data_IF_505235878707
#
_entry.id   IF_505235878707
#
_cell.length_a   1.000
_cell.length_b   1.000
_cell.length_c   1.000
_cell.angle_alpha   90.00
_cell.angle_beta   90.00
_cell.angle_gamma   90.00
#
_symmetry.space_group_name_H-M   'P 1'
#
loop_
_entity.id
_entity.type
_entity.pdbx_description
1 polymer ?
#
# COMPACT_ATOMS: atom_id res chain seq x y z
N UNK A 1 46.55 23.31 9.30
CA UNK A 1 45.77 23.72 10.63
C UNK A 1 44.64 23.59 9.93
N UNK A 2 43.31 22.69 10.48
CA UNK A 2 42.31 22.37 10.89
C UNK A 2 40.84 23.05 9.79
N UNK A 3 40.40 22.11 8.78
CA UNK A 3 39.29 22.34 7.75
C UNK A 3 38.03 22.66 8.56
N UNK A 4 37.49 23.58 8.76
CA UNK A 4 35.72 23.39 9.36
C UNK A 4 35.12 22.86 8.35
N UNK A 5 34.56 21.84 9.72
CA UNK A 5 33.02 20.83 9.37
C UNK A 5 32.06 21.67 9.54
N UNK A 6 31.13 21.30 8.48
CA UNK A 6 30.04 22.16 8.05
C UNK A 6 29.04 21.66 9.26
N UNK A 7 28.63 22.86 10.26
CA UNK A 7 27.55 22.50 11.03
C UNK A 7 25.99 21.89 10.79
N UNK A 8 25.51 20.91 10.96
CA UNK A 8 23.85 20.45 10.32
C UNK A 8 22.75 22.03 10.50
N UNK A 9 21.92 22.46 9.79
CA UNK A 9 21.17 23.21 9.98
C UNK A 9 19.86 22.76 11.32
N UNK A 10 19.86 23.82 12.06
CA UNK A 10 19.02 23.19 12.99
C UNK A 10 17.81 22.84 12.81
N UNK A 11 16.97 21.52 13.12
CA UNK A 11 15.98 21.32 12.97
C UNK A 11 15.08 21.90 13.32
N UNK A 12 14.35 22.91 12.59
CA UNK A 12 12.97 23.92 12.87
C UNK A 12 12.32 22.81 13.50
N UNK A 13 11.16 22.79 14.30
CA UNK A 13 10.01 21.79 14.35
C UNK A 13 8.99 22.13 13.39
N UNK A 14 8.14 21.05 13.32
CA UNK A 14 7.29 20.93 11.80
C UNK A 14 6.21 22.09 12.07
N UNK A 15 6.06 22.94 10.94
CA UNK A 15 5.06 23.76 11.26
C UNK A 15 3.61 23.04 10.51
N UNK A 16 2.86 23.23 11.41
CA UNK A 16 1.55 22.61 11.31
C UNK A 16 0.84 22.40 9.57
N UNK A 17 1.07 21.23 8.95
CA UNK A 17 1.11 20.71 7.47
C UNK A 17 0.01 21.85 7.17
N UNK A 18 -0.76 22.70 7.06
CA UNK A 18 -1.40 22.93 5.97
C UNK A 18 -1.12 22.89 4.67
N UNK A 19 -2.02 21.71 3.66
CA UNK A 19 -2.06 21.27 2.84
C UNK A 19 -2.06 22.54 1.31
N UNK A 20 -0.85 22.27 1.23
CA UNK A 20 -0.75 23.23 -0.09
C UNK A 20 -1.55 21.93 -1.17
N UNK A 21 -2.68 23.64 -1.63
CA UNK A 21 -3.12 22.96 -2.55
C UNK A 21 -2.74 22.81 -4.54
N UNK A 22 -2.81 21.77 -4.91
CA UNK A 22 -2.58 20.93 -6.16
C UNK A 22 -2.13 22.05 -6.73
N UNK A 23 -2.87 23.55 -7.54
CA UNK A 23 -2.81 24.35 -7.81
C UNK A 23 -1.56 25.32 -7.53
N UNK A 24 -1.02 25.30 -6.85
CA UNK A 24 0.00 26.16 -5.67
C UNK A 24 1.18 26.28 -6.49
N UNK A 25 1.37 27.36 -6.62
CA UNK A 25 3.14 27.79 -7.21
C UNK A 25 4.23 27.59 -6.29
N UNK A 26 4.20 27.30 -5.30
CA UNK A 26 5.00 26.19 -4.53
C UNK A 26 5.17 24.91 -5.11
N UNK A 27 4.44 24.54 -5.40
CA UNK A 27 4.64 22.77 -5.73
C UNK A 27 5.41 22.69 -7.60
N UNK A 28 5.43 23.86 -8.24
CA UNK A 28 6.17 23.93 -9.67
C UNK A 28 7.25 24.74 -9.68
N UNK A 29 7.79 25.12 -8.38
CA UNK A 29 8.82 25.98 -8.08
C UNK A 29 10.22 24.40 -7.70
N UNK A 30 11.03 24.39 -8.32
CA UNK A 30 12.31 23.77 -7.95
C UNK A 30 12.82 23.59 -6.92
N UNK A 31 13.09 22.88 -6.02
CA UNK A 31 13.77 22.92 -4.78
C UNK A 31 15.05 23.29 -4.67
N UNK A 32 15.83 23.05 -6.34
CA UNK A 32 17.43 22.90 -6.03
C UNK A 32 17.38 23.66 -7.80
N UNK A 33 18.17 24.88 -8.17
CA UNK A 33 18.16 25.09 -9.14
C UNK A 33 18.50 23.95 -10.20
N UNK A 34 19.49 22.88 -9.83
CA UNK A 34 20.33 21.75 -10.21
C UNK A 34 18.99 20.51 -11.13
N UNK A 35 17.73 20.36 -10.39
CA UNK A 35 16.86 20.08 -10.90
C UNK A 35 16.28 20.04 -11.83
N UNK A 36 16.12 19.45 -13.06
CA UNK A 36 15.39 19.42 -14.22
C UNK A 36 13.48 19.92 -14.15
N UNK A 37 13.44 21.04 -14.16
CA UNK A 37 11.81 21.33 -14.51
C UNK A 37 11.35 19.85 -15.10
N UNK A 38 10.30 19.34 -14.78
CA UNK A 38 9.45 17.70 -15.15
C UNK A 38 8.19 19.44 -15.60
N UNK A 39 8.70 19.43 -17.18
CA UNK A 39 7.56 19.96 -17.77
C UNK A 39 6.33 18.33 -17.64
N UNK A 40 5.31 18.24 -17.02
CA UNK A 40 3.58 18.46 -17.61
C UNK A 40 3.26 18.74 -18.70
N UNK A 41 2.95 18.30 -19.78
CA UNK A 41 2.03 19.19 -20.51
C UNK A 41 0.73 19.42 -19.93
N UNK A 42 0.34 20.94 -20.63
CA UNK A 42 -1.06 21.62 -19.95
C UNK A 42 -2.08 19.95 -20.41
N UNK A 43 -3.06 20.08 -19.86
CA UNK A 43 -3.90 19.38 -19.99
C UNK A 43 -3.91 18.11 -19.13
N UNK A 44 -5.57 17.35 -19.29
CA UNK A 44 -5.62 16.51 -19.13
C UNK A 44 -5.20 15.32 -20.09
N UNK A 45 -4.18 14.54 -19.60
CA UNK A 45 -3.35 13.78 -19.97
C UNK A 45 -3.75 11.85 -20.36
N UNK A 46 -4.06 12.17 -21.54
CA UNK A 46 -4.69 10.41 -21.69
C UNK A 46 -3.79 9.59 -21.39
N UNK A 47 -3.50 8.96 -20.77
CA UNK A 47 -3.04 8.03 -19.19
C UNK A 47 -2.28 6.68 -20.37
N UNK A 48 -2.56 6.57 -21.40
CA UNK A 48 -2.21 5.58 -22.56
C UNK A 48 -1.29 6.28 -23.48
N UNK A 49 -0.33 7.70 -23.01
CA UNK A 49 0.66 8.28 -24.20
C UNK A 49 1.93 8.41 -23.28
N UNK A 50 1.39 8.37 -21.70
CA UNK A 50 2.95 9.10 -20.95
C UNK A 50 3.33 7.90 -20.17
N UNK A 51 4.30 7.81 -19.48
CA UNK A 51 4.95 6.82 -18.74
C UNK A 51 4.15 7.31 -17.22
N UNK A 52 3.98 6.81 -16.33
CA UNK A 52 3.16 7.24 -14.92
C UNK A 52 3.78 7.73 -14.08
N UNK A 53 5.59 7.39 -14.01
CA UNK A 53 6.69 7.68 -13.23
C UNK A 53 7.00 9.10 -13.45
N UNK A 54 7.26 9.05 -15.05
CA UNK A 54 8.58 9.87 -15.36
C UNK A 54 7.56 10.93 -16.37
N UNK A 55 6.35 10.56 -16.48
CA UNK A 55 5.55 11.94 -17.46
C UNK A 55 6.34 11.66 -19.00
N UNK A 56 7.03 11.03 -19.58
CA UNK A 56 7.70 10.73 -20.69
C UNK A 56 6.99 10.37 -21.52
N UNK A 57 6.47 10.54 -23.10
CA UNK A 57 5.97 9.97 -24.03
C UNK A 57 6.34 8.46 -23.82
N UNK A 58 5.74 7.63 -23.83
CA UNK A 58 5.41 5.96 -24.05
C UNK A 58 6.02 5.94 -25.93
N UNK A 59 7.01 5.85 -25.93
CA UNK A 59 7.64 5.21 -27.30
C UNK A 59 7.45 3.83 -27.45
N UNK A 60 7.25 3.55 -29.29
CA UNK A 60 6.66 1.88 -29.52
C UNK A 60 8.11 1.19 -29.49
N UNK A 61 8.94 1.42 -28.96
CA UNK A 61 10.42 1.05 -29.17
C UNK A 61 10.06 0.08 -27.21
N UNK A 62 9.66 1.10 -26.43
CA UNK A 62 9.96 0.86 -24.99
C UNK A 62 9.35 -0.55 -24.29
N UNK A 63 8.12 -1.18 -25.10
CA UNK A 63 7.37 -2.21 -25.26
C UNK A 63 7.27 -3.52 -26.35
N UNK A 64 8.75 -2.86 -27.16
CA UNK A 64 8.45 -3.74 -28.77
C UNK A 64 8.79 -5.40 -28.43
N UNK A 65 9.75 -5.60 -27.28
CA UNK A 65 10.34 -6.82 -26.75
C UNK A 65 8.88 -7.67 -26.56
N UNK A 66 8.55 -6.73 -25.36
CA UNK A 66 7.16 -7.57 -24.16
C UNK A 66 6.16 -7.99 -25.90
N UNK A 67 5.63 -7.12 -26.40
CA UNK A 67 4.73 -7.17 -27.77
C UNK A 67 5.31 -8.68 -28.13
N UNK A 68 6.48 -8.35 -28.69
CA UNK A 68 6.88 -10.03 -29.46
C UNK A 68 6.94 -10.97 -28.45
N UNK A 69 7.07 -10.80 -27.50
CA UNK A 69 6.69 -12.37 -26.32
C UNK A 69 5.30 -12.31 -25.75
N UNK A 70 4.83 -11.32 -26.10
CA UNK A 70 3.08 -11.88 -25.96
C UNK A 70 2.75 -12.41 -27.45
N UNK A 71 3.02 -12.30 -28.38
CA UNK A 71 2.48 -12.96 -29.77
C UNK A 71 3.25 -14.02 -29.85
N UNK A 72 4.36 -14.25 -29.38
CA UNK A 72 5.06 -15.65 -29.79
C UNK A 72 3.87 -16.65 -28.66
N UNK A 73 3.89 -16.19 -27.03
CA UNK A 73 2.81 -16.59 -26.22
C UNK A 73 1.74 -17.25 -26.82
N UNK A 74 0.73 -15.65 -27.26
CA UNK A 74 -0.51 -16.25 -27.68
C UNK A 74 -0.63 -15.94 -29.04
N UNK A 75 -0.50 -16.83 -29.33
CA UNK A 75 -0.37 -16.54 -31.44
C UNK A 75 -1.82 -16.37 -32.24
N UNK A 76 -2.92 -16.96 -31.34
CA UNK A 76 -4.31 -15.81 -31.42
C UNK A 76 -5.19 -15.59 -30.13
N UNK A 77 -6.15 -14.53 -30.55
CA UNK A 77 -6.85 -13.96 -30.11
C UNK A 77 -7.80 -14.70 -28.66
N UNK A 78 -8.44 -16.05 -29.26
CA UNK A 78 -8.95 -16.89 -28.51
C UNK A 78 -7.86 -17.47 -26.89
N UNK A 79 -6.63 -17.76 -27.94
CA UNK A 79 -5.63 -17.71 -26.71
C UNK A 79 -5.36 -17.31 -25.44
N UNK A 80 -5.09 -16.07 -25.83
CA UNK A 80 -4.88 -15.10 -25.56
C UNK A 80 -6.38 -14.64 -23.89
N UNK A 81 -7.20 -14.95 -24.50
CA UNK A 81 -8.42 -14.42 -24.09
C UNK A 81 -8.72 -15.40 -22.91
N UNK A 82 -8.28 -17.38 -23.29
CA UNK A 82 -8.83 -18.08 -22.72
C UNK A 82 -7.68 -18.03 -21.61
N UNK A 83 -5.99 -17.77 -21.86
CA UNK A 83 -5.04 -17.44 -20.96
C UNK A 83 -5.78 -16.50 -19.43
N UNK A 84 -6.28 -15.20 -20.20
CA UNK A 84 -6.89 -14.41 -19.33
C UNK A 84 -7.56 -14.77 -18.13
N UNK A 85 -8.43 -15.71 -18.73
CA UNK A 85 -9.54 -16.66 -17.89
C UNK A 85 -9.07 -17.46 -16.96
N UNK A 86 -8.12 -18.55 -17.44
CA UNK A 86 -7.34 -19.04 -16.41
C UNK A 86 -6.65 -18.63 -15.31
N UNK A 87 -6.20 -17.72 -15.61
CA UNK A 87 -5.42 -16.17 -14.54
C UNK A 87 -6.34 -15.96 -13.51
N UNK A 88 -7.58 -15.31 -14.01
CA UNK A 88 -8.49 -15.16 -13.41
C UNK A 88 -9.16 -16.09 -12.41
N UNK A 89 -9.41 -16.79 -12.90
CA UNK A 89 -10.13 -18.58 -12.15
C UNK A 89 -8.53 -18.55 -10.69
N UNK A 90 -7.63 -18.43 -11.00
CA UNK A 90 -6.59 -18.59 -10.04
C UNK A 90 -6.48 -17.81 -9.29
N UNK A 91 -6.71 -16.24 -9.58
CA UNK A 91 -6.59 -15.38 -8.76
C UNK A 91 -8.11 -15.60 -7.75
N UNK A 92 -9.16 -15.94 -8.23
CA UNK A 92 -10.64 -16.11 -7.52
C UNK A 92 -10.28 -17.08 -6.50
N UNK A 93 -9.79 -18.37 -7.39
CA UNK A 93 -9.88 -19.50 -6.11
C UNK A 93 -8.86 -18.80 -4.58
N UNK A 94 -7.75 -18.27 -5.08
CA UNK A 94 -6.88 -17.79 -4.34
C UNK A 94 -7.70 -16.98 -3.04
N UNK A 95 -8.54 -15.87 -3.98
CA UNK A 95 -8.76 -14.76 -2.84
C UNK A 95 -10.13 -15.85 -1.93
N UNK A 96 -10.94 -17.01 -2.28
CA UNK A 96 -11.66 -17.20 -1.88
C UNK A 96 -11.47 -18.31 -0.45
N UNK A 97 -10.58 -19.08 -0.96
CA UNK A 97 -8.84 -19.99 0.01
C UNK A 97 -8.66 -19.14 1.37
N UNK A 98 -8.19 -17.82 0.65
CA UNK A 98 -7.55 -16.97 1.69
C UNK A 98 -8.74 -16.24 2.82
N UNK A 99 -10.46 -16.24 2.28
CA UNK A 99 -11.29 -15.87 2.61
C UNK A 99 -11.44 -16.83 3.79
N UNK A 100 -11.49 -18.16 3.40
CA UNK A 100 -12.38 -19.02 4.01
C UNK A 100 -11.63 -19.28 5.27
N UNK A 101 -9.93 -19.03 5.00
CA UNK A 101 -8.83 -18.96 6.14
C UNK A 101 -8.77 -18.04 7.20
N UNK A 102 -9.54 -16.57 6.83
CA UNK A 102 -9.59 -15.63 7.89
C UNK A 102 -10.58 -15.90 8.71
N UNK A 103 -12.15 -16.43 7.55
CA UNK A 103 -13.33 -16.52 8.67
C UNK A 103 -13.19 -17.57 9.61
N UNK A 104 -12.06 -19.08 9.67
CA UNK A 104 -11.64 -19.92 9.83
C UNK A 104 -11.12 -19.72 12.00
N UNK A 105 -10.42 -18.25 11.10
CA UNK A 105 -9.08 -17.40 11.91
C UNK A 105 -10.27 -16.88 13.34
N UNK A 106 -10.76 -16.28 12.46
CA UNK A 106 -12.10 -15.03 13.26
C UNK A 106 -12.74 -15.74 14.00
N UNK A 107 -13.53 -17.23 13.73
CA UNK A 107 -13.80 -17.99 14.46
C UNK A 107 -13.50 -18.23 15.67
N UNK A 108 -12.16 -18.92 15.39
CA UNK A 108 -11.52 -19.31 16.31
C UNK A 108 -10.80 -18.23 17.82
N UNK A 109 -10.98 -16.90 17.28
CA UNK A 109 -10.55 -16.07 17.98
C UNK A 109 -11.47 -16.04 18.77
N UNK A 110 -12.87 -15.76 18.49
CA UNK A 110 -13.95 -15.66 18.57
C UNK A 110 -14.08 -16.66 20.35
N UNK A 111 -14.15 -17.60 19.39
CA UNK A 111 -14.40 -18.74 20.69
C UNK A 111 -13.25 -18.54 21.88
N UNK A 112 -11.87 -18.19 21.35
CA UNK A 112 -11.13 -18.05 22.68
C UNK A 112 -11.31 -16.56 23.39
N UNK A 113 -11.75 -15.59 22.59
CA UNK A 113 -12.58 -14.37 23.78
C UNK A 113 -13.54 -14.24 24.63
N UNK A 114 -14.70 -15.30 24.50
CA UNK A 114 -15.17 -15.97 25.57
C UNK A 114 -15.06 -17.24 26.31
N UNK A 115 -14.45 -18.09 25.85
CA UNK A 115 -13.62 -18.73 27.03
C UNK A 115 -12.59 -18.19 27.73
N UNK A 116 -11.92 -17.11 27.75
CA UNK A 116 -11.31 -15.90 28.89
C UNK A 116 -12.33 -15.04 29.48
N UNK A 117 -13.26 -14.87 28.47
CA UNK A 117 -13.87 -14.32 29.18
C UNK A 117 -15.03 -14.42 30.39
N UNK A 118 -15.21 -15.87 30.13
CA UNK A 118 -15.35 -17.08 31.46
C UNK A 118 -15.07 -16.97 32.53
N UNK A 119 -13.69 -17.56 32.27
CA UNK A 119 -12.38 -17.78 33.01
C UNK A 119 -12.28 -16.30 34.05
N UNK A 120 -12.43 -15.23 33.10
CA UNK A 120 -11.85 -14.20 33.86
C UNK A 120 -12.97 -13.57 35.26
N UNK A 121 -14.35 -14.29 34.49
CA UNK A 121 -15.43 -14.22 35.47
C UNK A 121 -15.41 -14.90 36.29
N UNK A 122 -15.14 -16.43 36.15
CA UNK A 122 -15.14 -17.10 37.74
C UNK A 122 -13.90 -17.05 38.15
N UNK A 123 -12.56 -16.15 38.25
CA UNK A 123 -11.48 -15.63 38.66
C UNK A 123 -12.13 -14.76 39.60
N UNK A 124 -12.68 -13.58 39.01
CA UNK A 124 -13.00 -12.61 39.57
C UNK A 124 -13.99 -13.02 41.22
N UNK A 125 -14.72 -13.66 40.45
CA UNK A 125 -15.63 -14.16 41.78
C UNK A 125 -15.31 -14.86 42.73
N UNK A 126 -13.87 -15.82 42.45
CA UNK A 126 -13.44 -16.37 43.77
C UNK A 126 -12.25 -15.86 44.36
N UNK A 127 -12.28 -14.52 43.92
CA UNK A 127 -11.53 -13.54 44.47
C UNK A 127 -12.28 -12.36 45.23
N UNK A 128 -13.31 -12.07 44.83
CA UNK A 128 -14.17 -11.82 45.74
C UNK A 128 -14.89 -12.32 47.25
N UNK A 129 -15.07 -13.29 46.70
CA UNK A 129 -15.22 -14.68 47.86
C UNK A 129 -13.95 -14.70 48.89
N UNK A 130 -12.99 -14.62 48.39
CA UNK A 130 -11.52 -14.62 49.13
C UNK A 130 -11.52 -13.37 49.71
N UNK A 131 -11.80 -12.40 49.21
CA UNK A 131 -11.84 -10.79 50.07
C UNK A 131 -12.67 -10.97 51.16
N UNK A 132 -13.68 -11.35 50.82
CA UNK A 132 -14.69 -11.64 51.47
C UNK A 132 -14.74 -12.05 53.29
N UNK A 133 -13.87 -13.25 53.17
CA UNK A 133 -13.58 -14.35 53.78
C UNK A 133 -12.62 -14.36 54.67
N UNK A 134 -11.99 -12.92 54.51
CA UNK A 134 -10.56 -12.35 55.49
C UNK A 134 -11.71 -11.50 56.91
N UNK A 135 -11.45 -12.41 57.88
CA UNK A 135 -12.25 -11.44 58.82
C UNK A 135 -11.16 -10.30 59.27
N UNK A 136 -12.26 -8.94 59.98
CA UNK A 136 -11.80 -7.75 60.24
C UNK A 136 -10.88 -8.08 61.66
#
# INVERSE_FOLDING_TARGET
>A
MVKPEPTPPASSPPAEAVAIPLDSTTRVTPIHPDLVEIKLPDGPLPLYIYHPVTCQPIKPRDYQTELKQLEEQYKSREAALHAQEQIAKEVRDKIETSKRKREEVQKSMDKKVKERDTEMKVVSKFQETKASDVPS
#
